data_IF_107059903373
#
_entry.id   IF_107059903373
#
_cell.length_a   1.000
_cell.length_b   1.000
_cell.length_c   1.000
_cell.angle_alpha   90.00
_cell.angle_beta   90.00
_cell.angle_gamma   90.00
#
_symmetry.space_group_name_H-M   'P 1'
#
loop_
_entity.id
_entity.type
_entity.pdbx_description
1 polymer ?
#
# COMPACT_ATOMS: atom_id res chain seq x y z
N UNK A 1 10.56 -21.71 14.52
CA UNK A 1 11.83 -22.68 13.79
C UNK A 1 11.41 -23.66 13.14
N UNK A 2 11.25 -24.57 11.88
CA UNK A 2 11.10 -25.65 11.23
C UNK A 2 11.52 -26.64 11.90
N UNK A 3 10.92 -27.82 11.94
CA UNK A 3 11.73 -29.04 12.41
C UNK A 3 12.72 -29.78 11.51
N UNK A 4 13.75 -29.68 11.65
CA UNK A 4 14.41 -30.68 10.49
C UNK A 4 14.12 -31.87 10.26
N UNK A 5 13.56 -32.61 9.16
CA UNK A 5 13.42 -33.98 9.01
C UNK A 5 14.90 -34.22 8.19
N UNK A 6 14.96 -35.62 8.65
CA UNK A 6 16.60 -36.38 8.69
C UNK A 6 15.59 -37.60 7.90
N UNK A 7 16.93 -38.48 7.12
CA UNK A 7 16.50 -39.90 6.55
C UNK A 7 16.18 -40.63 7.94
N UNK A 8 15.36 -41.36 7.71
CA UNK A 8 15.21 -42.59 9.03
C UNK A 8 16.02 -44.30 8.81
N UNK A 9 17.26 -44.33 8.97
CA UNK A 9 18.19 -45.80 9.12
C UNK A 9 17.21 -47.03 9.66
N UNK A 10 17.13 -48.04 8.62
CA UNK A 10 16.49 -48.86 9.57
C UNK A 10 17.38 -49.82 11.05
N UNK A 11 18.94 -49.43 10.41
CA UNK A 11 20.04 -50.58 11.67
C UNK A 11 20.24 -49.11 12.84
N UNK A 12 20.15 -47.94 12.61
CA UNK A 12 20.72 -46.73 13.40
C UNK A 12 19.66 -45.99 13.94
N UNK A 13 18.14 -46.27 13.25
CA UNK A 13 17.41 -44.94 13.42
C UNK A 13 17.79 -43.91 12.85
N UNK A 14 17.05 -42.61 14.18
CA UNK A 14 17.08 -41.31 13.54
C UNK A 14 17.47 -40.37 15.18
N UNK A 15 18.67 -39.53 14.38
CA UNK A 15 19.65 -38.91 15.73
C UNK A 15 18.61 -37.87 16.16
N UNK A 16 18.31 -38.24 17.39
CA UNK A 16 16.98 -37.06 17.67
C UNK A 16 18.14 -35.37 17.51
N UNK A 17 17.38 -34.64 17.62
CA UNK A 17 17.90 -33.11 17.27
C UNK A 17 17.59 -32.42 18.65
N UNK A 18 17.84 -31.84 19.23
CA UNK A 18 17.71 -30.47 20.62
C UNK A 18 16.98 -29.77 19.76
N UNK A 19 15.90 -29.23 19.64
CA UNK A 19 14.96 -28.48 19.43
C UNK A 19 15.01 -27.38 20.11
N UNK A 20 15.56 -26.54 19.52
CA UNK A 20 15.89 -25.03 20.21
C UNK A 20 15.31 -24.19 19.72
N UNK A 21 14.54 -23.48 21.17
CA UNK A 21 13.25 -22.57 21.02
C UNK A 21 14.20 -21.13 20.34
N UNK A 22 13.91 -20.56 19.78
CA UNK A 22 14.64 -18.97 19.84
C UNK A 22 13.49 -18.17 20.49
N UNK A 23 13.58 -17.56 21.17
CA UNK A 23 12.68 -16.19 21.49
C UNK A 23 12.85 -15.03 21.07
N UNK A 24 12.00 -14.37 20.48
CA UNK A 24 12.01 -12.98 19.87
C UNK A 24 11.13 -12.50 21.21
N UNK A 25 11.81 -11.05 21.46
CA UNK A 25 11.29 -10.30 22.42
C UNK A 25 10.31 -8.78 21.43
N UNK A 26 9.45 -8.59 21.87
CA UNK A 26 8.89 -7.42 21.32
C UNK A 26 8.52 -6.50 22.30
N UNK A 27 8.68 -4.94 21.97
CA UNK A 27 8.96 -4.08 23.21
C UNK A 27 7.63 -3.09 22.87
N UNK A 28 6.86 -2.93 23.58
CA UNK A 28 5.23 -2.54 23.64
C UNK A 28 5.83 -1.09 23.54
N UNK A 29 5.51 -0.41 22.91
CA UNK A 29 6.19 1.14 22.74
C UNK A 29 4.82 2.07 22.30
N UNK A 30 3.62 1.78 22.34
CA UNK A 30 2.32 2.46 21.86
C UNK A 30 1.44 2.05 22.99
N UNK A 31 0.94 3.50 23.44
CA UNK A 31 0.45 3.83 24.23
C UNK A 31 -0.57 5.05 23.95
N UNK A 32 -2.10 4.87 23.47
CA UNK A 32 -2.90 5.76 23.01
C UNK A 32 -4.16 5.61 23.50
N UNK A 33 -4.70 6.44 23.54
CA UNK A 33 -6.12 7.04 24.81
C UNK A 33 -6.88 7.71 24.02
N UNK A 34 -7.71 8.12 23.65
CA UNK A 34 -9.08 9.24 23.84
C UNK A 34 -9.80 9.90 25.34
N UNK A 35 -10.04 10.97 25.07
CA UNK A 35 -10.48 11.69 26.46
C UNK A 35 -11.07 13.04 25.69
N UNK A 36 -12.48 12.75 25.48
CA UNK A 36 -13.37 13.96 25.09
C UNK A 36 -14.08 13.81 26.59
N UNK A 37 -14.06 15.67 26.61
CA UNK A 37 -15.26 16.03 28.09
C UNK A 37 -15.94 16.49 26.92
N UNK A 38 -17.43 16.15 27.03
CA UNK A 38 -18.92 16.63 26.60
C UNK A 38 -19.65 17.43 28.18
N UNK A 39 -20.02 18.52 27.82
CA UNK A 39 -20.92 19.45 28.71
C UNK A 39 -22.11 18.75 29.20
N UNK A 40 -22.72 18.91 29.79
CA UNK A 40 -24.02 18.11 30.42
C UNK A 40 -25.23 18.92 29.65
N UNK A 41 -24.90 20.15 29.52
CA UNK A 41 -25.49 21.54 29.25
C UNK A 41 -25.85 21.16 27.49
N UNK A 42 -24.69 20.52 26.78
CA UNK A 42 -24.68 20.62 25.44
C UNK A 42 -25.28 19.52 25.04
N UNK A 43 -24.98 17.82 26.50
CA UNK A 43 -25.13 16.78 25.67
C UNK A 43 -27.12 16.88 25.98
N UNK A 44 -27.53 17.63 26.58
CA UNK A 44 -29.09 17.68 26.79
C UNK A 44 -30.03 18.62 25.84
N UNK A 45 -29.07 19.92 25.39
CA UNK A 45 -29.30 20.44 24.01
C UNK A 45 -29.33 19.72 22.91
N UNK A 46 -28.99 18.80 22.35
CA UNK A 46 -28.97 18.05 21.13
C UNK A 46 -29.75 16.92 20.95
N UNK A 47 -30.81 16.98 19.92
CA UNK A 47 -31.72 15.80 20.27
C UNK A 47 -31.10 15.02 19.49
N UNK A 48 -30.53 14.61 19.34
CA UNK A 48 -30.00 13.16 18.68
C UNK A 48 -28.87 12.94 19.96
N UNK A 49 -28.89 11.23 19.98
CA UNK A 49 -28.13 10.94 20.94
C UNK A 49 -26.52 10.98 20.85
N UNK A 50 -26.09 12.58 21.40
CA UNK A 50 -24.89 12.70 21.29
C UNK A 50 -23.28 12.24 22.17
N UNK A 51 -24.12 11.58 23.05
CA UNK A 51 -23.05 10.56 23.99
C UNK A 51 -22.75 9.09 23.21
N UNK A 52 -23.62 8.65 22.55
CA UNK A 52 -23.52 7.61 21.86
C UNK A 52 -23.05 7.84 20.67
N UNK A 53 -23.00 8.40 19.87
CA UNK A 53 -22.26 8.68 18.69
C UNK A 53 -20.61 9.04 19.02
N UNK A 54 -20.35 10.02 20.20
CA UNK A 54 -18.95 10.29 20.68
C UNK A 54 -18.46 8.64 21.48
N UNK A 55 -19.07 8.21 21.99
CA UNK A 55 -18.52 6.55 22.26
C UNK A 55 -17.91 6.09 20.98
N UNK A 56 -18.74 5.45 19.95
CA UNK A 56 -18.84 5.14 18.77
C UNK A 56 -17.65 5.28 17.75
N UNK A 57 -17.61 6.72 17.55
CA UNK A 57 -16.53 7.68 17.04
C UNK A 57 -15.23 7.08 17.79
N UNK A 58 -15.00 7.26 19.52
CA UNK A 58 -13.86 6.87 19.70
C UNK A 58 -13.75 5.99 20.20
N UNK A 59 -14.01 4.83 19.47
CA UNK A 59 -14.36 3.27 20.13
C UNK A 59 -13.64 3.20 18.17
N UNK A 60 -14.25 3.63 17.14
CA UNK A 60 -13.54 2.96 15.96
C UNK A 60 -12.58 4.35 15.28
N UNK A 61 -12.04 5.28 16.31
CA UNK A 61 -10.69 5.96 16.17
C UNK A 61 -9.42 5.46 16.68
N UNK A 62 -9.42 4.56 17.83
CA UNK A 62 -8.75 3.83 18.48
C UNK A 62 -8.77 3.27 17.76
N UNK A 63 -9.46 2.34 17.47
CA UNK A 63 -9.32 0.68 16.78
C UNK A 63 -8.03 1.50 15.18
N UNK A 64 -9.05 2.21 14.54
CA UNK A 64 -8.18 3.06 13.67
C UNK A 64 -7.01 3.53 13.38
N UNK A 65 -6.55 3.73 15.06
CA UNK A 65 -5.11 3.78 14.74
C UNK A 65 -4.17 2.95 15.10
N UNK A 66 -4.39 1.96 15.78
CA UNK A 66 -4.04 0.59 16.08
C UNK A 66 -3.68 0.03 14.85
N UNK A 67 -4.73 -0.38 13.57
CA UNK A 67 -4.32 -0.71 12.30
C UNK A 67 -3.37 0.24 11.83
N UNK A 68 -3.48 1.89 11.95
CA UNK A 68 -2.81 2.63 11.17
C UNK A 68 -0.92 1.96 11.20
N UNK A 69 -0.91 2.02 13.10
CA UNK A 69 0.43 1.72 13.68
C UNK A 69 0.89 0.36 12.87
N UNK A 70 -0.09 -0.77 12.94
CA UNK A 70 0.00 -1.85 12.55
C UNK A 70 0.16 -2.01 11.16
N UNK A 71 -0.12 -1.31 10.45
CA UNK A 71 0.23 -0.89 8.74
C UNK A 71 1.60 -0.77 8.78
N UNK A 72 1.88 0.57 9.09
CA UNK A 72 3.54 0.96 9.37
C UNK A 72 4.35 0.22 9.44
N UNK A 73 4.27 -0.48 10.63
CA UNK A 73 5.16 -1.73 11.05
C UNK A 73 5.12 -2.97 10.25
N UNK A 74 3.86 -3.05 9.37
CA UNK A 74 4.20 -4.10 8.67
C UNK A 74 4.82 -4.06 6.64
N UNK A 75 4.19 -2.47 6.97
CA UNK A 75 5.33 -1.59 5.64
C UNK A 75 6.93 -1.67 6.12
N UNK A 76 7.22 -1.03 6.90
CA UNK A 76 8.66 -0.95 7.46
C UNK A 76 9.28 -2.25 7.61
N UNK A 77 8.50 -3.02 8.23
CA UNK A 77 9.05 -4.69 8.18
C UNK A 77 9.04 -5.78 6.89
N UNK A 78 8.53 -5.01 5.86
CA UNK A 78 8.37 -6.10 4.61
C UNK A 78 9.35 -5.96 3.71
N UNK A 79 9.79 -7.13 2.93
CA UNK A 79 10.33 -6.90 1.63
C UNK A 79 10.03 -5.90 0.89
N UNK A 80 10.72 -5.08 -0.19
CA UNK A 80 10.24 -4.15 -0.87
C UNK A 80 10.49 -4.92 -2.44
N UNK A 81 8.83 -4.77 -2.79
CA UNK A 81 9.07 -4.80 -4.43
C UNK A 81 8.48 -4.06 -5.22
N UNK A 82 9.47 -3.61 -6.05
CA UNK A 82 9.54 -2.38 -6.86
C UNK A 82 9.26 -3.00 -8.17
N UNK A 83 7.80 -2.07 -8.75
CA UNK A 83 6.80 -2.31 -9.56
C UNK A 83 7.21 -1.14 -11.10
N UNK A 84 6.87 -1.45 -12.08
CA UNK A 84 6.58 -0.41 -13.15
C UNK A 84 5.60 0.32 -12.85
N UNK A 85 4.74 1.57 -13.49
CA UNK A 85 3.67 2.63 -12.96
C UNK A 85 2.82 0.90 -13.07
N UNK A 86 1.61 1.16 -12.14
CA UNK A 86 0.78 0.35 -12.06
C UNK A 86 -0.42 1.16 -13.26
N UNK A 87 -1.04 0.39 -13.82
CA UNK A 87 -2.37 0.50 -14.65
C UNK A 87 -2.98 -0.93 -14.59
N UNK A 88 -4.54 -0.80 -15.48
CA UNK A 88 -5.52 -1.95 -15.63
C UNK A 88 -4.53 -2.73 -16.41
N UNK A 89 -3.69 -2.74 -17.17
CA UNK A 89 -3.54 -3.40 -18.44
C UNK A 89 -2.00 -4.50 -17.25
N UNK A 90 -1.64 -4.14 -16.05
CA UNK A 90 -0.40 -4.73 -15.78
C UNK A 90 -0.66 -5.18 -14.19
N UNK A 91 -1.40 -4.42 -13.62
CA UNK A 91 -1.92 -4.78 -12.18
C UNK A 91 -2.44 -6.59 -11.70
N UNK A 92 -2.89 -7.30 -12.73
CA UNK A 92 -2.98 -8.13 -12.74
C UNK A 92 -1.56 -9.48 -12.07
N UNK A 93 -1.29 -9.16 -13.56
CA UNK A 93 0.30 -9.58 -13.45
C UNK A 93 1.51 -9.06 -12.29
N UNK A 94 1.36 -7.82 -11.57
CA UNK A 94 2.53 -7.76 -10.70
C UNK A 94 1.52 -8.43 -9.33
N UNK A 95 0.10 -8.63 -9.33
CA UNK A 95 -0.17 -9.71 -8.02
C UNK A 95 0.14 -10.96 -8.42
N UNK A 96 0.21 -11.51 -9.42
CA UNK A 96 0.13 -12.97 -9.72
C UNK A 96 2.01 -12.87 -9.23
N UNK A 97 2.53 -11.91 -9.82
CA UNK A 97 4.75 -12.00 -9.63
C UNK A 97 4.00 -11.73 -7.95
N UNK A 98 3.79 -11.15 -7.18
CA UNK A 98 3.96 -11.13 -5.47
C UNK A 98 3.36 -12.79 -4.90
N UNK A 99 2.04 -13.55 -5.83
CA UNK A 99 1.92 -14.50 -5.20
C UNK A 99 3.33 -15.42 -5.59
N UNK A 100 3.84 -15.51 -6.79
CA UNK A 100 5.02 -16.38 -6.94
C UNK A 100 6.12 -15.76 -6.20
N UNK A 101 6.13 -15.20 -6.01
CA UNK A 101 7.35 -14.70 -4.77
C UNK A 101 7.24 -15.33 -3.53
N UNK A 102 6.23 -14.59 -2.70
CA UNK A 102 5.65 -15.65 -1.25
C UNK A 102 5.86 -17.14 -1.61
N UNK A 103 5.15 -18.01 -2.73
CA UNK A 103 5.72 -19.00 -3.10
C UNK A 103 6.72 -19.81 -2.84
N UNK A 104 7.63 -18.74 -3.46
CA UNK A 104 9.27 -18.96 -3.58
C UNK A 104 9.94 -19.21 -2.20
N UNK A 105 9.00 -18.37 -1.51
CA UNK A 105 9.87 -17.86 -0.65
C UNK A 105 9.17 -19.06 0.97
N UNK A 106 8.49 -20.22 0.60
CA UNK A 106 7.90 -21.41 1.19
C UNK A 106 6.58 -20.35 2.07
N UNK A 107 5.77 -19.38 1.63
CA UNK A 107 4.71 -18.64 2.62
C UNK A 107 3.53 -19.62 2.16
N UNK A 108 3.44 -20.35 3.24
CA UNK A 108 2.29 -20.92 3.54
C UNK A 108 0.72 -20.86 2.39
N UNK A 109 0.11 -21.28 1.21
CA UNK A 109 -1.25 -21.51 0.98
C UNK A 109 -2.24 -21.56 1.40
N UNK A 110 -2.88 -20.98 2.33
CA UNK A 110 -3.54 -21.96 3.20
C UNK A 110 -4.90 -20.84 3.08
N UNK A 111 -5.41 -20.05 1.98
CA UNK A 111 -6.50 -19.09 1.65
C UNK A 111 -6.14 -18.02 2.76
N UNK A 112 -5.00 -18.08 2.90
CA UNK A 112 -5.09 -16.87 4.61
C UNK A 112 -4.40 -15.74 4.37
N UNK A 113 -4.05 -15.96 3.14
CA UNK A 113 -2.60 -14.56 2.57
C UNK A 113 -3.71 -13.14 2.69
N UNK A 114 -3.04 -12.34 2.52
CA UNK A 114 -4.12 -10.88 2.28
C UNK A 114 -3.44 -10.29 1.68
N UNK A 115 -4.18 -9.25 1.19
CA UNK A 115 -3.80 -8.23 0.05
C UNK A 115 -4.30 -6.96 0.55
N UNK A 116 -3.63 -6.10 1.36
CA UNK A 116 -4.23 -4.58 1.45
C UNK A 116 -3.58 -3.67 0.27
N UNK A 117 -4.62 -3.19 -0.27
CA UNK A 117 -4.35 -2.34 -1.58
C UNK A 117 -4.95 -0.56 -1.16
N UNK A 118 -4.05 0.46 -1.91
CA UNK A 118 -4.58 1.81 -1.81
C UNK A 118 -5.56 1.81 -2.26
N UNK A 119 -6.42 3.17 -2.30
CA UNK A 119 -7.54 2.78 -2.76
C UNK A 119 -7.69 3.42 -4.07
N UNK A 120 -6.45 4.11 -4.97
CA UNK A 120 -6.11 3.64 -6.21
C UNK A 120 -5.63 2.90 -7.19
N UNK A 121 -5.05 1.75 -5.87
CA UNK A 121 -5.08 0.81 -6.67
C UNK A 121 -6.14 -0.28 -6.67
N UNK A 122 -6.95 0.08 -5.54
CA UNK A 122 -8.30 -0.40 -6.03
C UNK A 122 -9.09 -0.58 -7.08
N UNK A 123 -9.11 0.77 -7.51
CA UNK A 123 -9.47 0.94 -8.33
C UNK A 123 -9.29 0.74 -9.85
N UNK A 124 -8.53 0.47 -9.69
CA UNK A 124 -7.26 -0.22 -11.13
C UNK A 124 -7.45 -1.71 -11.32
N UNK A 125 -7.75 -2.44 -10.33
CA UNK A 125 -8.12 -3.48 -9.92
C UNK A 125 -10.02 -3.83 -10.54
N UNK A 126 -10.19 -3.10 -10.05
CA UNK A 126 -11.75 -3.16 -10.17
C UNK A 126 -11.87 -2.66 -11.95
N UNK A 127 -11.19 -1.79 -12.79
CA UNK A 127 -11.25 -1.88 -13.87
C UNK A 127 -9.89 -2.55 -15.27
N UNK A 128 -9.30 -4.04 -14.04
CA UNK A 128 -8.70 -4.67 -14.98
C UNK A 128 -9.64 -5.73 -15.60
N UNK A 129 -9.37 -5.96 -16.74
CA UNK A 129 -10.62 -6.61 -17.94
C UNK A 129 -10.36 -8.08 -17.82
N UNK A 130 -9.40 -8.70 -17.16
CA UNK A 130 -9.03 -10.31 -16.26
C UNK A 130 -10.19 -10.35 -15.42
N UNK A 131 -10.87 -9.23 -14.68
CA UNK A 131 -11.91 -9.76 -13.52
C UNK A 131 -13.41 -8.85 -14.42
N UNK A 132 -12.83 -7.90 -15.17
CA UNK A 132 -14.72 -7.88 -16.15
C UNK A 132 -15.16 -8.62 -16.34
N UNK A 133 -14.06 -9.28 -17.21
CA UNK A 133 -14.96 -10.38 -18.09
C UNK A 133 -14.91 -12.27 -17.83
N UNK A 134 -14.53 -12.16 -16.09
CA UNK A 134 -14.56 -13.35 -15.86
C UNK A 134 -16.07 -13.84 -15.20
N UNK A 135 -17.18 -14.06 -16.01
CA UNK A 135 -17.93 -14.67 -15.73
C UNK A 135 -19.10 -14.08 -14.38
N UNK A 136 -19.69 -15.07 -13.46
CA UNK A 136 -20.66 -15.02 -12.49
C UNK A 136 -19.83 -14.12 -11.43
N UNK A 137 -18.52 -14.59 -11.29
CA UNK A 137 -18.04 -13.44 -10.16
C UNK A 137 -17.26 -11.94 -10.50
N UNK A 138 -17.51 -11.44 -11.53
CA UNK A 138 -17.27 -10.21 -12.58
C UNK A 138 -18.96 -9.61 -11.96
N UNK A 139 -20.12 -9.71 -12.30
CA UNK A 139 -21.21 -9.28 -12.07
C UNK A 139 -20.99 -9.22 -10.63
N UNK A 140 -20.41 -9.98 -9.86
CA UNK A 140 -21.08 -9.49 -8.32
C UNK A 140 -20.09 -8.76 -7.83
N UNK A 141 -19.01 -8.84 -8.47
CA UNK A 141 -18.10 -7.53 -7.74
C UNK A 141 -18.36 -6.02 -8.44
N UNK A 142 -18.99 -5.89 -10.03
CA UNK A 142 -19.36 -4.58 -10.66
C UNK A 142 -20.73 -4.33 -9.64
N UNK A 143 -21.54 -5.20 -9.18
CA UNK A 143 -22.45 -4.60 -8.57
C UNK A 143 -22.08 -4.13 -7.11
N UNK A 144 -21.38 -4.97 -6.24
CA UNK A 144 -21.24 -4.59 -4.66
C UNK A 144 -19.48 -4.13 -4.52
N UNK A 145 -18.50 -3.99 -5.80
CA UNK A 145 -17.56 -2.91 -5.51
C UNK A 145 -16.53 -4.17 -4.29
N UNK A 146 -16.82 -5.38 -3.98
CA UNK A 146 -16.23 -5.90 -3.52
C UNK A 146 -14.99 -7.33 -3.55
N UNK A 147 -14.06 -6.82 -3.43
CA UNK A 147 -13.38 -7.85 -4.61
C UNK A 147 -13.19 -9.50 -3.86
N UNK A 148 -13.26 -9.78 -2.48
CA UNK A 148 -13.49 -10.60 -1.98
C UNK A 148 -11.78 -11.48 -1.77
N UNK A 149 -11.52 -12.31 -2.90
CA UNK A 149 -10.39 -12.93 -3.14
C UNK A 149 -9.89 -13.04 -4.53
N UNK A 150 -8.76 -12.53 -4.65
CA UNK A 150 -7.98 -12.32 -5.66
C UNK A 150 -6.70 -13.36 -6.00
N UNK A 151 -6.51 -14.12 -6.63
CA UNK A 151 -5.29 -15.27 -6.84
C UNK A 151 -5.01 -15.36 -5.73
N UNK A 152 -5.89 -16.21 -4.77
CA UNK A 152 -5.95 -16.65 -3.45
C UNK A 152 -5.20 -15.68 -1.85
N UNK A 153 -5.43 -14.57 -2.61
CA UNK A 153 -5.26 -13.46 -1.23
C UNK A 153 -7.02 -13.08 -0.89
N UNK A 154 -7.03 -13.04 0.08
CA UNK A 154 -7.97 -11.83 0.83
C UNK A 154 -7.32 -10.16 0.66
N UNK A 155 -8.32 -9.61 0.24
CA UNK A 155 -8.17 -8.36 -0.47
C UNK A 155 -9.03 -7.19 0.20
N UNK A 156 -8.20 -6.35 1.20
CA UNK A 156 -8.64 -5.32 1.82
C UNK A 156 -8.44 -4.27 1.07
N UNK A 157 -9.50 -2.93 0.88
CA UNK A 157 -8.94 -1.41 0.89
C UNK A 157 -8.74 -1.19 2.14
N UNK A 158 -7.12 -0.15 2.26
CA UNK A 158 -6.71 0.82 3.37
C UNK A 158 -6.14 1.61 2.90
N UNK A 159 -6.32 2.97 3.37
CA UNK A 159 -5.61 3.95 2.65
C UNK A 159 -4.58 4.62 3.65
N UNK A 160 -3.29 4.62 2.89
CA UNK A 160 -1.88 5.05 3.30
C UNK A 160 -1.64 5.69 2.64
N UNK A 161 -0.67 6.55 3.58
CA UNK A 161 -0.30 8.07 3.21
C UNK A 161 1.04 7.93 2.48
N UNK A 162 1.68 6.55 2.80
CA UNK A 162 3.12 6.44 2.20
C UNK A 162 3.51 6.60 0.80
N UNK A 163 4.06 7.16 0.38
CA UNK A 163 3.97 7.71 -1.10
C UNK A 163 4.88 6.42 -1.91
N UNK A 164 4.18 6.74 -3.34
CA UNK A 164 4.46 5.59 -3.81
C UNK A 164 4.38 4.30 -3.73
N UNK A 165 3.79 4.01 -2.43
CA UNK A 165 3.00 2.22 -1.98
C UNK A 165 1.73 2.42 -3.05
N UNK A 166 1.82 0.76 -3.41
CA UNK A 166 0.47 0.90 -4.14
C UNK A 166 -0.08 -0.43 -3.26
N UNK A 167 0.49 -1.32 -3.00
CA UNK A 167 -0.17 -2.45 -2.29
C UNK A 167 1.03 -3.40 -0.74
N UNK A 168 0.65 -3.81 0.23
CA UNK A 168 1.01 -4.75 0.83
C UNK A 168 0.48 -6.49 1.14
N UNK A 169 1.31 -7.11 0.21
CA UNK A 169 1.12 -8.35 0.89
C UNK A 169 1.47 -9.05 2.27
N UNK A 170 0.80 -10.26 2.47
CA UNK A 170 1.15 -10.54 3.94
C UNK A 170 0.66 -12.05 4.41
N UNK A 171 0.99 -12.69 5.19
CA UNK A 171 0.15 -14.24 5.62
C UNK A 171 0.51 -13.79 7.08
N UNK A 172 -0.95 -13.74 8.21
CA UNK A 172 -1.15 -13.40 9.16
C UNK A 172 0.03 -14.31 10.05
N UNK A 173 0.75 -15.32 9.79
CA UNK A 173 1.69 -15.91 10.65
C UNK A 173 2.57 -15.26 10.98
N UNK A 174 3.13 -14.47 10.07
CA UNK A 174 4.61 -13.77 10.46
C UNK A 174 4.40 -12.46 10.93
N UNK A 175 3.61 -11.96 11.60
CA UNK A 175 3.59 -10.94 12.13
C UNK A 175 2.31 -11.05 13.17
N UNK A 176 2.56 -10.27 14.32
CA UNK A 176 1.99 -10.20 15.51
C UNK A 176 1.58 -9.21 16.32
N UNK A 177 0.55 -9.09 17.06
CA UNK A 177 0.13 -7.85 17.77
C UNK A 177 -0.04 -8.37 19.41
N UNK A 178 0.53 -7.59 20.55
CA UNK A 178 0.09 -7.93 21.40
C UNK A 178 -0.51 -6.65 22.19
N UNK A 179 -1.44 -6.34 22.85
CA UNK A 179 -2.13 -6.05 23.98
C UNK A 179 -1.79 -6.42 25.22
N UNK A 180 -1.51 -5.13 25.99
CA UNK A 180 -0.97 -5.69 26.72
C UNK A 180 -1.89 -4.89 27.68
N UNK A 181 -2.58 -3.95 27.75
CA UNK A 181 -3.67 -3.07 28.43
C UNK A 181 -4.72 -2.65 27.85
N UNK A 182 -5.81 -2.77 28.18
CA UNK A 182 -7.07 -2.36 27.25
C UNK A 182 -7.78 -1.31 28.30
N UNK A 183 -8.38 0.04 28.37
CA UNK A 183 -9.35 0.28 29.03
C UNK A 183 -10.94 0.80 27.94
N UNK A 184 -11.20 -0.50 28.09
CA UNK A 184 -12.48 0.50 26.82
C UNK A 184 -12.62 1.73 26.95
N UNK A 185 -13.73 1.62 25.51
CA UNK A 185 -13.77 2.98 25.69
C UNK A 185 -15.11 2.92 26.34
N UNK A 186 -15.66 4.06 27.23
CA UNK A 186 -16.52 4.15 28.46
C UNK A 186 -16.99 5.33 28.77
N UNK A 187 -18.32 6.13 29.24
CA UNK A 187 -18.35 7.33 29.58
C UNK A 187 -18.05 7.37 31.33
N UNK A 188 -17.30 8.29 31.98
CA UNK A 188 -16.71 8.82 32.83
C UNK A 188 -17.48 10.22 33.74
N UNK A 189 -18.27 9.91 34.18
CA UNK A 189 -18.79 11.12 35.14
C UNK A 189 -17.53 11.90 35.62
N UNK A 190 -17.66 13.10 35.66
CA UNK A 190 -16.40 14.33 36.07
C UNK A 190 -17.30 15.00 37.13
N UNK A 191 -18.30 15.08 37.67
CA UNK A 191 -19.66 15.64 38.42
C UNK A 191 -18.69 16.02 39.90
N UNK A 192 -17.47 15.17 40.31
CA UNK A 192 -16.94 15.13 41.24
C UNK A 192 -15.51 16.02 41.33
N UNK A 193 -15.02 15.94 40.26
CA UNK A 193 -14.11 16.34 39.85
C UNK A 193 -13.62 18.27 40.48
N UNK A 194 -14.85 18.60 40.74
CA UNK A 194 -14.98 20.40 40.93
C UNK A 194 -14.18 21.25 40.12
N UNK A 195 -14.02 20.83 38.64
CA UNK A 195 -13.70 21.95 38.00
C UNK A 195 -14.75 21.55 36.87
N UNK A 196 -15.13 20.61 36.47
CA UNK A 196 -16.47 20.47 35.52
C UNK A 196 -17.98 19.77 35.97
N UNK A 197 -18.62 20.51 36.07
CA UNK A 197 -19.95 20.43 37.02
C UNK A 197 -21.12 19.92 35.80
N UNK A 198 -21.54 18.89 36.22
CA UNK A 198 -22.50 18.45 35.17
C UNK A 198 -21.83 17.62 33.88
N UNK A 199 -20.78 17.81 33.67
CA UNK A 199 -19.83 17.60 32.47
C UNK A 199 -19.36 16.02 32.71
N UNK A 200 -19.56 14.75 31.57
CA UNK A 200 -18.82 13.60 31.55
C UNK A 200 -17.66 13.67 30.12
N UNK A 201 -16.90 12.31 30.88
CA UNK A 201 -16.18 12.35 29.61
C UNK A 201 -15.98 10.88 28.65
N UNK A 202 -15.54 11.08 27.42
CA UNK A 202 -15.64 9.93 26.60
C UNK A 202 -14.14 9.73 26.75
N UNK A 203 -13.84 8.15 27.64
CA UNK A 203 -12.67 7.74 27.98
C UNK A 203 -12.11 6.39 27.57
N UNK A 204 -11.40 5.74 26.34
CA UNK A 204 -10.81 4.83 26.28
C UNK A 204 -8.89 4.81 26.50
N UNK A 205 -8.46 3.92 26.83
CA UNK A 205 -7.01 3.72 26.37
C UNK A 205 -6.30 2.25 26.01
N UNK A 206 -5.63 2.39 24.90
CA UNK A 206 -4.83 0.68 24.68
C UNK A 206 -3.62 0.50 24.69
N UNK A 207 -2.64 -0.32 25.15
CA UNK A 207 -1.71 -0.34 25.30
C UNK A 207 -0.98 -1.40 24.42
N UNK A 208 -0.31 -1.25 23.13
CA UNK A 208 0.17 -1.88 22.51
C UNK A 208 1.02 -2.22 21.47
N UNK A 209 1.93 -3.01 21.21
CA UNK A 209 2.76 -3.24 19.88
C UNK A 209 2.16 -3.90 18.52
N UNK A 210 3.13 -3.47 17.50
CA UNK A 210 3.25 -4.58 16.59
C UNK A 210 4.76 -5.22 15.85
N UNK A 211 4.47 -6.57 15.68
CA UNK A 211 5.90 -6.98 15.27
C UNK A 211 6.24 -7.73 13.85
N UNK A 212 6.73 -7.42 12.93
CA UNK A 212 6.87 -8.10 12.00
C UNK A 212 8.07 -9.53 12.28
N UNK A 213 7.62 -10.73 12.45
CA UNK A 213 8.23 -11.61 12.64
C UNK A 213 9.19 -12.21 11.04
N UNK A 214 8.99 -12.26 10.00
CA UNK A 214 9.54 -12.75 9.25
C UNK A 214 9.16 -11.57 7.75
N UNK A 215 10.17 -10.90 7.60
CA UNK A 215 9.79 -9.72 6.30
C UNK A 215 9.86 -10.19 4.94
N UNK A 216 10.55 -11.37 4.34
CA UNK A 216 10.38 -11.91 3.07
C UNK A 216 8.93 -12.56 3.06
N UNK A 217 8.36 -12.41 4.05
CA UNK A 217 6.50 -12.86 3.91
C UNK A 217 5.51 -12.19 4.16
N UNK A 218 6.32 -11.00 4.06
CA UNK A 218 5.43 -9.19 3.69
C UNK A 218 6.30 -9.13 2.28
N UNK A 219 5.10 -8.59 1.65
CA UNK A 219 5.73 -7.67 0.43
C UNK A 219 5.09 -6.23 0.42
N UNK A 220 5.76 -5.22 0.32
CA UNK A 220 5.27 -3.60 0.43
C UNK A 220 5.91 -3.56 -1.47
N UNK A 221 4.74 -3.54 -1.92
CA UNK A 221 4.78 -3.18 -3.18
C UNK A 221 4.50 -1.36 -3.63
N UNK A 222 5.97 -0.87 -4.33
CA UNK A 222 6.11 0.34 -4.88
C UNK A 222 5.87 0.28 -6.11
N UNK A 223 5.00 0.94 -6.41
CA UNK A 223 5.12 1.84 -8.10
C UNK A 223 5.55 3.28 -8.18
N UNK A 224 6.05 3.79 -9.26
CA UNK A 224 6.17 5.08 -10.03
C UNK A 224 5.08 5.78 -9.12
N UNK A 225 4.78 7.12 -9.10
CA UNK A 225 3.73 7.92 -9.21
C UNK A 225 3.42 8.59 -10.37
N UNK A 226 2.30 9.31 -11.57
CA UNK A 226 2.04 9.41 -12.41
C UNK A 226 2.51 10.75 -12.51
N UNK A 227 3.09 11.17 -13.37
CA UNK A 227 3.39 12.18 -14.40
C UNK A 227 2.33 13.00 -15.45
N UNK A 228 1.93 14.17 -15.32
CA UNK A 228 1.34 14.58 -16.74
C UNK A 228 2.41 15.05 -17.55
N UNK A 229 2.04 14.56 -19.19
CA UNK A 229 2.97 14.48 -19.78
C UNK A 229 2.05 14.83 -20.76
N UNK A 230 2.36 15.82 -21.60
CA UNK A 230 1.57 16.75 -23.44
C UNK A 230 3.02 16.49 -24.20
N UNK A 231 2.77 16.83 -25.30
CA UNK A 231 3.38 16.88 -26.16
C UNK A 231 2.96 17.92 -27.22
N UNK A 232 3.87 18.69 -27.93
CA UNK A 232 3.57 19.94 -28.67
C UNK A 232 4.40 19.84 -29.94
N UNK A 233 4.57 20.73 -31.28
CA UNK A 233 5.21 20.44 -32.19
C UNK A 233 7.21 21.54 -32.32
N UNK A 234 7.92 20.13 -32.25
CA UNK A 234 9.08 21.16 -32.50
C UNK A 234 9.22 22.20 -33.09
N UNK A 235 10.46 22.89 -33.54
CA UNK A 235 11.15 23.55 -33.80
C UNK A 235 12.06 23.07 -35.38
N UNK A 236 12.49 22.12 -35.44
CA UNK A 236 12.67 21.15 -36.69
C UNK A 236 11.90 20.13 -37.25
N UNK A 237 11.99 19.87 -38.39
CA UNK A 237 11.66 18.37 -38.90
C UNK A 237 10.92 17.18 -38.23
N UNK A 238 10.34 16.27 -37.74
CA UNK A 238 10.36 15.56 -37.13
C UNK A 238 10.68 15.87 -35.29
N UNK A 239 10.67 16.90 -34.84
CA UNK A 239 11.03 17.27 -33.86
C UNK A 239 9.68 17.27 -33.08
N UNK A 240 9.38 17.15 -31.50
CA UNK A 240 8.35 17.44 -30.75
C UNK A 240 9.31 18.12 -29.64
N UNK A 241 8.26 18.59 -28.62
CA UNK A 241 8.60 19.20 -27.38
C UNK A 241 7.58 18.09 -26.35
N UNK A 242 8.21 17.75 -25.10
CA UNK A 242 7.17 17.51 -23.92
C UNK A 242 7.66 18.85 -22.93
N UNK A 243 6.18 18.90 -21.95
CA UNK A 243 5.49 19.58 -21.20
C UNK A 243 5.10 18.47 -20.20
N UNK A 244 6.20 18.83 -18.83
CA UNK A 244 5.75 18.06 -17.99
C UNK A 244 5.45 18.55 -17.03
N UNK A 245 4.06 18.16 -15.78
CA UNK A 245 3.61 18.25 -14.79
C UNK A 245 3.79 17.78 -13.43
N UNK A 246 3.82 18.57 -12.24
CA UNK A 246 3.88 17.05 -10.79
C UNK A 246 5.19 16.95 -10.62
N UNK A 247 6.50 16.63 -11.45
CA UNK A 247 7.67 16.78 -11.08
C UNK A 247 8.64 18.04 -10.16
N UNK A 248 9.09 17.52 -9.51
CA UNK A 248 10.13 18.34 -8.79
C UNK A 248 11.75 17.88 -8.54
N UNK A 249 12.26 16.43 -8.98
CA UNK A 249 13.21 16.50 -9.64
C UNK A 249 14.16 16.66 -10.83
N UNK A 250 14.86 15.81 -11.10
CA UNK A 250 15.49 16.07 -12.52
C UNK A 250 14.82 14.70 -13.31
N UNK A 251 14.47 15.17 -14.93
CA UNK A 251 13.71 14.67 -15.50
C UNK A 251 14.72 13.75 -16.65
N UNK A 252 14.52 13.02 -17.05
CA UNK A 252 14.97 11.82 -18.25
C UNK A 252 13.78 11.43 -19.22
N UNK A 253 13.95 11.17 -20.65
CA UNK A 253 13.19 10.51 -21.27
C UNK A 253 13.75 9.25 -21.56
N UNK A 254 13.50 8.58 -22.28
CA UNK A 254 13.44 7.13 -23.87
C UNK A 254 12.41 7.23 -24.67
N UNK A 255 12.90 7.26 -25.68
CA UNK A 255 11.71 7.20 -27.05
C UNK A 255 11.71 5.54 -27.61
N UNK A 256 10.68 4.77 -27.21
CA UNK A 256 10.27 3.59 -27.47
C UNK A 256 10.79 2.51 -26.53
N UNK A 257 10.66 2.90 -24.92
CA UNK A 257 11.67 2.11 -24.48
C UNK A 257 11.01 0.33 -24.25
N UNK A 258 12.37 0.27 -24.42
CA UNK A 258 12.34 -1.86 -24.51
C UNK A 258 11.23 -2.26 -23.21
N UNK A 259 11.63 -1.61 -22.08
CA UNK A 259 11.03 -2.40 -21.08
C UNK A 259 10.73 -0.51 -20.02
N UNK A 260 9.47 -1.01 -19.46
CA UNK A 260 8.88 0.06 -18.31
C UNK A 260 10.20 1.01 -17.51
N UNK A 261 10.07 1.63 -17.16
CA UNK A 261 10.97 2.50 -15.97
C UNK A 261 10.29 1.56 -14.60
N UNK A 262 10.94 1.16 -14.25
CA UNK A 262 10.41 0.38 -12.42
C UNK A 262 11.03 1.72 -11.16
N UNK A 263 10.02 1.82 -10.32
CA UNK A 263 10.22 2.62 -9.25
C UNK A 263 11.23 1.81 -8.35
N UNK A 264 12.72 3.07 -7.72
CA UNK A 264 13.39 2.94 -6.74
C UNK A 264 14.96 2.38 -8.02
N UNK A 265 14.82 2.09 -9.23
CA UNK A 265 15.58 1.49 -10.00
C UNK A 265 16.53 3.50 -10.82
N UNK A 266 17.96 2.44 -11.10
CA UNK A 266 18.42 3.65 -12.05
C UNK A 266 17.90 3.61 -13.39
N UNK A 267 17.83 4.68 -13.83
CA UNK A 267 17.37 5.09 -15.25
C UNK A 267 18.23 5.85 -16.20
N UNK A 268 18.37 4.78 -17.42
CA UNK A 268 19.37 5.46 -18.14
C UNK A 268 18.98 6.77 -19.76
N UNK A 269 18.23 6.99 -19.12
CA UNK A 269 17.48 8.00 -20.14
C UNK A 269 17.93 9.37 -20.41
N UNK A 270 17.62 9.88 -21.47
CA UNK A 270 18.21 11.24 -22.02
C UNK A 270 18.19 12.45 -20.97
N UNK A 271 18.63 13.35 -20.62
CA UNK A 271 18.68 14.99 -19.80
C UNK A 271 16.86 15.19 -20.90
N UNK A 272 16.01 15.59 -19.77
CA UNK A 272 15.04 16.65 -20.46
C UNK A 272 14.81 17.57 -19.69
N UNK A 273 14.52 18.81 -19.65
CA UNK A 273 14.06 20.18 -19.68
C UNK A 273 12.44 20.26 -20.34
N UNK A 274 11.29 19.71 -19.30
CA UNK A 274 10.35 20.93 -19.61
C UNK A 274 10.05 21.86 -20.52
N UNK A 275 8.99 21.38 -21.39
CA UNK A 275 9.07 23.06 -22.49
C UNK A 275 10.31 23.23 -23.32
N UNK A 276 11.46 22.98 -23.06
CA UNK A 276 12.27 23.19 -23.89
C UNK A 276 13.60 21.98 -24.62
N UNK A 277 13.19 21.07 -23.77
CA UNK A 277 14.23 19.90 -25.08
C UNK A 277 13.67 19.63 -25.84
N UNK A 278 14.32 19.45 -27.14
CA UNK A 278 13.73 18.80 -28.37
C UNK A 278 14.24 17.49 -28.53
N UNK A 279 13.00 17.14 -29.04
CA UNK A 279 13.34 15.22 -28.97
C UNK A 279 13.52 15.34 -30.74
N UNK A 280 14.30 14.58 -31.55
CA UNK A 280 14.14 14.59 -32.87
C UNK A 280 14.09 12.98 -33.00
N UNK A 281 13.61 13.40 -34.05
CA UNK A 281 13.68 11.42 -35.15
C UNK A 281 12.02 11.11 -34.64
N UNK A 282 11.23 11.64 -34.63
CA UNK A 282 9.62 11.53 -33.75
C UNK A 282 8.93 11.00 -34.81
N UNK A 283 8.08 9.80 -35.01
CA UNK A 283 7.16 9.67 -35.95
C UNK A 283 5.86 9.48 -35.15
N UNK A 284 4.83 9.55 -35.80
CA UNK A 284 3.56 9.14 -35.08
C UNK A 284 3.27 8.21 -34.57
N UNK A 285 3.04 7.44 -33.01
CA UNK A 285 2.42 6.09 -32.80
C UNK A 285 4.02 6.14 -31.62
N UNK A 286 4.78 6.93 -31.86
CA UNK A 286 6.25 6.80 -31.03
C UNK A 286 5.41 6.54 -29.65
N UNK A 287 6.08 6.12 -28.87
CA UNK A 287 5.87 6.33 -26.63
C UNK A 287 7.11 6.97 -25.95
N UNK A 288 6.87 7.68 -25.82
CA UNK A 288 8.12 8.37 -25.12
C UNK A 288 7.74 8.26 -23.60
N UNK A 289 8.63 7.59 -22.54
CA UNK A 289 8.50 7.45 -20.96
C UNK A 289 9.42 8.99 -20.58
N UNK A 290 8.70 9.02 -19.79
CA UNK A 290 9.24 10.61 -18.98
C UNK A 290 9.36 9.94 -17.61
N UNK A 291 10.50 10.42 -17.18
CA UNK A 291 10.84 9.51 -15.55
C UNK A 291 11.29 10.43 -15.02
N UNK A 292 11.27 10.47 -13.50
CA UNK A 292 11.17 12.12 -12.62
C UNK A 292 12.57 11.42 -11.68
N UNK A 293 13.63 11.98 -11.47
CA UNK A 293 14.76 11.19 -10.99
C UNK A 293 14.71 12.00 -9.51
N UNK A 294 14.72 11.36 -8.57
CA UNK A 294 14.96 11.55 -7.25
C UNK A 294 16.39 10.55 -6.49
N UNK A 295 17.44 11.33 -6.26
CA UNK A 295 19.08 10.51 -5.48
C UNK A 295 18.67 9.57 -6.39
N UNK A 296 19.62 9.81 -7.53
CA UNK A 296 19.70 8.74 -8.49
C UNK A 296 18.35 7.60 -8.92
N UNK A 297 17.37 7.70 -8.44
CA UNK A 297 16.41 6.64 -8.43
C UNK A 297 15.06 7.05 -9.31
N UNK A 298 14.23 5.98 -10.06
CA UNK A 298 13.23 6.71 -10.10
C UNK A 298 11.87 7.16 -9.03
N UNK A 299 11.57 7.92 -9.68
CA UNK A 299 10.21 7.92 -8.43
C UNK A 299 9.25 8.32 -9.12
N UNK A 300 9.05 8.95 -9.92
CA UNK A 300 7.64 9.00 -10.87
C UNK A 300 7.72 8.69 -12.43
N UNK A 301 6.62 8.68 -12.87
CA UNK A 301 6.91 8.17 -14.46
C UNK A 301 5.68 8.76 -15.36
N UNK A 302 5.56 8.99 -16.33
CA UNK A 302 4.58 9.76 -17.37
C UNK A 302 4.94 8.93 -18.81
N UNK A 303 3.68 8.59 -19.66
CA UNK A 303 3.86 8.23 -20.85
C UNK A 303 3.52 8.94 -21.76
N UNK A 304 3.62 9.23 -23.29
CA UNK A 304 3.08 9.65 -24.18
C UNK A 304 3.45 9.17 -25.25
N UNK A 305 1.64 8.90 -26.20
CA UNK A 305 1.86 8.53 -27.62
C UNK A 305 1.60 9.39 -28.36
N UNK A 306 2.80 9.64 -29.67
CA UNK A 306 2.89 10.54 -30.00
C UNK A 306 1.88 10.64 -31.33
N UNK A 307 0.61 12.06 -31.51
CA UNK A 307 0.26 11.99 -33.03
C UNK A 307 1.23 13.22 -33.76
N UNK A 308 0.70 12.87 -35.14
CA UNK A 308 1.05 13.24 -35.98
C UNK A 308 1.52 15.11 -35.98
N UNK A 309 -0.10 15.52 -35.36
CA UNK A 309 -0.25 16.96 -34.85
C UNK A 309 1.10 17.61 -33.61
N UNK A 310 1.60 16.43 -33.37
CA UNK A 310 2.51 17.12 -32.16
C UNK A 310 3.69 16.74 -32.71
N UNK A 311 4.33 16.39 -33.92
CA UNK A 311 5.76 16.33 -34.20
C UNK A 311 5.46 17.19 -35.32
N UNK A 312 6.72 18.17 -35.86
CA UNK A 312 6.71 19.27 -36.65
C UNK A 312 7.18 17.96 -38.08
N UNK A 313 6.07 19.01 -38.96
CA UNK A 313 6.08 18.72 -40.32
C UNK A 313 7.88 18.83 -40.57
#
# INVERSE_FOLDING_TARGET
TEVAVSDYDKANGITAGTGGTAYETMTIDKDKGVNEIIDGYDAAGVPDNLVADRLDSAGYSLAGQMDSDGATVLIAGATALNAAQLGKDNIWETIVDIRTAMSKANIPNDGKRYLLVTPDTYALVLKCPEFTHASDLGDAVLQTGALGKIAGFLVFEWNDTTANLAMVAGHPRFATRCKEFAVPVHLQDLSGSGRYIGASAVQGRLVYAHKVLRSVAIRAVYSPGALAVTAAQGATAGGTKLTVTGASGTLKYTKNPASRAVFGAAYGGTALTSGTTEIADCAAGDVIEVAEIVSSKVKSVGYITLKASEIKA
#
